data_IF_511129548836
#
_entry.id   IF_511129548836
#
_cell.length_a   1.000
_cell.length_b   1.000
_cell.length_c   1.000
_cell.angle_alpha   90.00
_cell.angle_beta   90.00
_cell.angle_gamma   90.00
#
_symmetry.space_group_name_H-M   'P 1'
#
loop_
_entity.id
_entity.type
_entity.pdbx_description
1 polymer ?
#
# COMPACT_ATOMS: atom_id res chain seq x y z
N UNK A 1 -29.95 -22.59 -9.96
CA UNK A 1 -30.87 -21.43 -10.32
C UNK A 1 -31.10 -21.12 -8.97
N UNK A 2 -30.61 -19.83 -8.22
CA UNK A 2 -31.21 -19.08 -6.83
C UNK A 2 -32.18 -18.20 -7.53
N UNK A 3 -33.51 -18.48 -6.94
CA UNK A 3 -34.53 -17.83 -7.26
C UNK A 3 -34.51 -16.13 -6.66
N UNK A 4 -33.64 -15.63 -7.50
CA UNK A 4 -33.82 -14.04 -7.01
C UNK A 4 -35.30 -12.90 -7.33
N UNK A 5 -35.71 -12.79 -5.87
CA UNK A 5 -36.63 -12.20 -5.22
C UNK A 5 -36.75 -10.76 -5.88
N UNK A 6 -37.28 -10.54 -6.76
CA UNK A 6 -37.20 -9.02 -7.43
C UNK A 6 -38.24 -7.88 -5.88
N UNK A 7 -37.49 -6.68 -5.56
CA UNK A 7 -38.52 -5.81 -5.87
C UNK A 7 -39.58 -5.99 -5.96
N UNK A 8 -40.70 -5.60 -5.05
CA UNK A 8 -42.53 -5.07 -5.24
C UNK A 8 -42.63 -4.05 -6.02
N UNK A 9 -41.60 -3.25 -6.00
CA UNK A 9 -41.63 -1.69 -6.96
C UNK A 9 -40.48 -1.29 -8.48
N UNK A 10 -40.70 -0.55 -8.83
CA UNK A 10 -39.45 -0.09 -9.72
C UNK A 10 -38.47 0.64 -8.70
N UNK A 11 -37.31 0.07 -8.78
CA UNK A 11 -36.33 1.05 -8.04
C UNK A 11 -35.62 1.78 -8.47
N UNK A 12 -35.45 2.29 -10.15
CA UNK A 12 -35.31 3.26 -10.53
C UNK A 12 -36.25 4.42 -10.80
N UNK A 13 -37.66 4.49 -10.94
CA UNK A 13 -38.59 5.36 -10.52
C UNK A 13 -38.14 5.73 -9.63
N UNK A 14 -38.66 4.89 -8.34
CA UNK A 14 -38.40 5.35 -7.15
C UNK A 14 -37.29 6.71 -7.09
N UNK A 15 -35.87 6.33 -7.60
CA UNK A 15 -35.23 7.03 -7.35
C UNK A 15 -35.18 8.57 -8.01
N UNK A 16 -35.87 7.77 -9.46
CA UNK A 16 -36.08 9.40 -9.77
C UNK A 16 -36.81 10.58 -9.24
N UNK A 17 -38.32 10.03 -8.82
CA UNK A 17 -38.96 10.83 -8.18
C UNK A 17 -38.57 11.15 -6.27
N UNK A 18 -37.33 10.83 -6.16
CA UNK A 18 -36.83 11.19 -5.18
C UNK A 18 -36.01 12.33 -5.49
N UNK A 19 -35.14 12.29 -6.58
CA UNK A 19 -33.60 12.85 -7.26
C UNK A 19 -34.26 13.80 -7.51
N UNK A 20 -35.73 14.34 -8.37
CA UNK A 20 -36.25 15.26 -8.83
C UNK A 20 -36.44 16.45 -7.79
N UNK A 21 -36.80 15.39 -6.69
CA UNK A 21 -37.17 16.51 -5.17
C UNK A 21 -35.83 17.02 -4.33
N UNK A 22 -34.89 16.55 -4.39
CA UNK A 22 -33.55 16.60 -3.87
C UNK A 22 -32.72 17.80 -4.74
N UNK A 23 -32.87 17.69 -5.57
CA UNK A 23 -32.33 18.21 -6.53
C UNK A 23 -32.80 20.16 -6.37
N UNK A 24 -31.71 20.70 -5.92
CA UNK A 24 -31.74 22.12 -5.72
C UNK A 24 -32.70 22.12 -4.02
N UNK A 25 -32.96 21.56 -3.51
CA UNK A 25 -33.89 21.40 -2.63
C UNK A 25 -33.13 21.89 -1.21
N UNK A 26 -31.54 22.78 -0.94
CA UNK A 26 -31.03 22.91 -0.17
C UNK A 26 -31.10 22.26 1.20
N UNK A 27 -31.60 20.86 0.93
CA UNK A 27 -31.49 20.01 1.87
C UNK A 27 -32.96 20.15 2.94
N UNK A 28 -33.72 21.11 2.44
CA UNK A 28 -34.78 21.68 2.78
C UNK A 28 -36.47 20.77 1.68
N UNK A 29 -36.33 19.94 2.25
CA UNK A 29 -36.98 18.84 1.53
C UNK A 29 -38.52 18.78 1.42
N UNK A 30 -39.31 19.67 0.55
CA UNK A 30 -40.78 19.34 0.56
C UNK A 30 -41.29 18.20 0.25
N UNK A 31 -41.96 17.82 1.55
CA UNK A 31 -42.29 16.19 1.94
C UNK A 31 -43.79 16.26 0.78
N UNK A 32 -43.87 15.24 -0.03
CA UNK A 32 -45.02 15.13 -0.95
C UNK A 32 -45.24 13.52 -0.48
N UNK A 33 -46.70 12.76 -0.65
CA UNK A 33 -47.27 11.38 -0.46
C UNK A 33 -46.12 10.63 -1.08
N UNK A 34 -45.86 11.36 -2.52
CA UNK A 34 -45.13 10.39 -3.86
C UNK A 34 -43.56 10.07 -2.96
N UNK A 35 -43.23 11.45 -2.74
CA UNK A 35 -42.02 11.36 -2.55
C UNK A 35 -41.60 10.95 -0.91
N UNK A 36 -42.44 10.92 -0.09
CA UNK A 36 -42.69 9.95 1.32
C UNK A 36 -42.66 8.67 1.43
N UNK A 37 -43.33 7.66 0.22
CA UNK A 37 -43.39 6.80 -0.46
C UNK A 37 -42.73 6.26 -1.11
N UNK A 38 -41.91 6.71 -1.55
CA UNK A 38 -40.80 6.46 -2.24
C UNK A 38 -39.49 5.90 -1.54
N UNK A 39 -39.38 7.20 -0.31
CA UNK A 39 -38.33 7.11 0.43
C UNK A 39 -38.21 6.15 1.17
N UNK A 40 -39.39 5.52 1.70
CA UNK A 40 -39.50 4.35 2.70
C UNK A 40 -39.43 3.19 1.92
N UNK A 41 -39.38 2.79 0.77
CA UNK A 41 -39.19 1.95 -0.23
C UNK A 41 -38.14 1.75 -0.76
N UNK A 42 -37.15 2.87 -0.63
CA UNK A 42 -35.53 2.63 -0.91
C UNK A 42 -35.05 2.88 0.35
N UNK A 43 -35.16 3.17 1.19
CA UNK A 43 -34.64 3.44 2.73
C UNK A 43 -34.76 1.61 2.91
N UNK A 44 -35.90 0.81 2.88
CA UNK A 44 -36.00 -0.66 2.85
C UNK A 44 -35.20 -1.12 1.81
N UNK A 45 -34.89 -0.72 0.84
CA UNK A 45 -34.35 -1.81 -0.59
C UNK A 45 -32.77 -1.28 -0.14
N UNK A 46 -32.14 -0.41 0.20
CA UNK A 46 -30.91 0.12 0.82
C UNK A 46 -30.35 -0.52 2.12
N UNK A 47 -31.62 -0.31 3.02
CA UNK A 47 -31.33 -0.71 4.31
C UNK A 47 -30.96 0.58 4.89
N UNK A 48 -31.12 2.08 4.57
CA UNK A 48 -30.38 2.90 4.82
C UNK A 48 -31.23 4.03 5.79
N UNK A 49 -30.54 4.80 6.55
CA UNK A 49 -31.59 6.08 6.74
C UNK A 49 -31.74 7.01 6.21
N UNK A 50 -32.61 7.77 6.49
CA UNK A 50 -33.19 8.73 5.30
C UNK A 50 -32.26 9.72 4.88
N UNK A 51 -31.57 10.20 5.46
CA UNK A 51 -30.27 10.97 4.95
C UNK A 51 -29.23 10.44 4.05
N UNK A 52 -29.17 8.91 4.66
CA UNK A 52 -27.89 8.22 3.53
C UNK A 52 -28.71 7.50 2.26
N UNK A 53 -30.35 7.77 2.32
CA UNK A 53 -30.60 7.23 1.21
C UNK A 53 -30.82 8.49 0.50
N UNK A 54 -30.93 10.08 0.78
CA UNK A 54 -30.92 10.96 0.30
C UNK A 54 -29.16 11.38 -0.31
N UNK A 55 -28.61 11.20 -0.04
CA UNK A 55 -26.83 11.00 -0.41
C UNK A 55 -27.08 9.66 -1.54
N UNK A 56 -27.02 8.87 -1.03
CA UNK A 56 -26.81 7.73 -2.38
C UNK A 56 -27.65 8.31 -3.66
N UNK A 57 -28.85 8.63 -3.57
CA UNK A 57 -29.95 9.18 -5.10
C UNK A 57 -28.91 10.46 -5.32
N UNK A 58 -28.31 11.20 -4.18
CA UNK A 58 -27.66 12.08 -5.18
C UNK A 58 -26.49 11.63 -5.76
N UNK A 59 -25.49 10.67 -5.14
CA UNK A 59 -24.56 10.33 -6.05
C UNK A 59 -25.08 9.03 -7.14
N UNK A 60 -26.38 8.42 -7.15
CA UNK A 60 -26.59 7.60 -8.26
C UNK A 60 -27.27 8.77 -9.64
N UNK A 61 -27.70 9.59 -8.92
CA UNK A 61 -28.17 10.63 -9.86
C UNK A 61 -27.01 11.39 -10.76
N UNK A 62 -26.10 11.98 -9.84
CA UNK A 62 -24.99 12.27 -10.80
C UNK A 62 -24.02 11.21 -11.73
N UNK A 63 -23.72 10.05 -11.19
CA UNK A 63 -23.30 8.86 -12.23
C UNK A 63 -24.44 8.69 -13.54
N UNK A 64 -25.10 8.74 -13.08
CA UNK A 64 -26.46 8.46 -14.10
C UNK A 64 -26.40 9.72 -15.26
N UNK A 65 -26.41 11.25 -14.55
CA UNK A 65 -26.14 12.71 -15.83
C UNK A 65 -24.82 12.49 -15.94
N UNK A 66 -23.98 12.12 -15.94
CA UNK A 66 -22.47 12.70 -15.97
C UNK A 66 -21.69 11.54 -16.67
N UNK A 67 -22.33 10.01 -17.09
CA UNK A 67 -21.61 9.26 -18.04
C UNK A 67 -21.08 8.18 -16.90
N UNK A 68 -21.49 7.93 -15.46
CA UNK A 68 -20.61 6.98 -14.76
C UNK A 68 -19.09 7.79 -14.40
N UNK A 69 -19.22 9.20 -14.42
CA UNK A 69 -18.06 9.62 -13.70
C UNK A 69 -18.33 9.40 -12.19
N UNK A 70 -17.36 9.54 -11.29
CA UNK A 70 -17.21 9.75 -10.16
C UNK A 70 -17.76 10.94 -9.33
N UNK A 71 -18.25 10.55 -8.01
CA UNK A 71 -18.96 11.91 -7.62
C UNK A 71 -18.06 12.46 -6.19
N UNK A 72 -18.06 13.51 -6.08
CA UNK A 72 -17.44 14.15 -4.50
C UNK A 72 -18.19 15.21 -4.09
N UNK A 73 -17.63 15.64 -3.34
CA UNK A 73 -18.64 16.79 -1.93
C UNK A 73 -19.20 17.76 -2.78
N UNK A 74 -18.51 18.16 -3.42
CA UNK A 74 -18.62 19.82 -4.52
C UNK A 74 -20.05 19.27 -5.29
N UNK A 75 -19.75 18.02 -6.03
CA UNK A 75 -20.74 17.80 -6.97
C UNK A 75 -22.02 17.29 -5.88
N UNK A 76 -22.03 16.76 -4.92
CA UNK A 76 -23.24 16.58 -4.13
C UNK A 76 -23.85 18.32 -3.79
N UNK A 77 -23.15 18.98 -3.38
CA UNK A 77 -23.23 20.94 -3.21
C UNK A 77 -24.36 20.93 -4.11
N UNK A 78 -23.63 20.91 -6.01
CA UNK A 78 -24.27 21.12 -6.52
C UNK A 78 -25.67 20.75 -6.72
N UNK A 79 -25.51 19.42 -6.79
CA UNK A 79 -26.99 18.64 -6.80
C UNK A 79 -28.16 19.10 -5.62
N UNK A 80 -27.35 19.32 -4.99
CA UNK A 80 -28.52 20.05 -3.44
C UNK A 80 -28.87 21.66 -3.71
N UNK A 81 -27.96 22.12 -4.46
CA UNK A 81 -27.85 23.97 -4.88
C UNK A 81 -27.95 24.30 -3.16
N UNK A 82 -26.88 23.80 -2.21
CA UNK A 82 -26.46 24.51 -0.89
C UNK A 82 -24.84 24.54 -0.61
N UNK A 83 -23.91 25.00 0.40
CA UNK A 83 -22.86 25.17 1.00
C UNK A 83 -22.25 23.90 1.17
N UNK A 84 -21.11 23.31 0.13
CA UNK A 84 -20.32 21.63 0.62
C UNK A 84 -20.12 21.34 2.97
N UNK A 85 -20.35 22.53 3.00
CA UNK A 85 -20.19 22.16 4.59
C UNK A 85 -21.45 21.52 5.04
N UNK A 86 -22.53 21.90 4.61
CA UNK A 86 -23.98 21.31 4.86
C UNK A 86 -24.03 19.45 4.27
N UNK A 87 -23.19 19.02 2.92
CA UNK A 87 -23.19 18.09 2.77
C UNK A 87 -22.08 17.32 3.70
N UNK A 88 -21.00 17.49 3.67
CA UNK A 88 -20.25 16.69 4.65
C UNK A 88 -21.03 16.97 6.49
N UNK A 89 -21.71 17.10 6.56
CA UNK A 89 -22.49 17.49 7.58
C UNK A 89 -23.03 15.94 7.98
N UNK A 90 -23.24 15.48 6.85
CA UNK A 90 -23.81 14.04 6.57
C UNK A 90 -22.69 12.88 6.58
N UNK A 91 -21.27 13.20 7.29
CA UNK A 91 -19.82 11.76 6.70
C UNK A 91 -20.79 11.12 7.18
N UNK A 92 -21.25 10.97 8.55
CA UNK A 92 -21.62 9.26 9.04
C UNK A 92 -22.77 8.29 8.06
N UNK A 93 -23.67 9.23 7.53
CA UNK A 93 -24.37 8.40 6.55
C UNK A 93 -23.43 8.23 5.34
N UNK A 94 -22.44 8.74 4.81
CA UNK A 94 -21.55 8.23 3.89
C UNK A 94 -20.55 6.90 4.24
N UNK A 95 -20.32 7.26 5.28
CA UNK A 95 -19.17 5.93 6.15
C UNK A 95 -20.19 5.14 5.92
N UNK A 96 -21.51 5.07 6.49
CA UNK A 96 -22.00 3.97 6.51
C UNK A 96 -22.30 3.48 4.94
N UNK A 97 -23.05 4.31 3.84
CA UNK A 97 -22.67 3.69 2.21
C UNK A 97 -21.36 3.27 1.88
N UNK A 98 -20.26 3.45 2.54
CA UNK A 98 -18.94 2.62 2.09
C UNK A 98 -18.55 1.66 2.81
N UNK A 99 -19.09 1.36 4.40
CA UNK A 99 -19.27 0.27 4.68
C UNK A 99 -20.36 -0.96 4.60
N UNK A 100 -21.41 -0.44 4.07
CA UNK A 100 -21.80 -1.49 2.71
C UNK A 100 -21.54 -1.65 1.49
N UNK A 101 -20.31 -1.18 1.16
CA UNK A 101 -20.16 -0.96 -0.45
C UNK A 101 -20.90 -0.84 -1.39
N UNK A 102 -21.58 0.29 -0.86
CA UNK A 102 -22.45 0.82 -2.09
C UNK A 102 -22.12 1.56 -3.04
N UNK A 103 -20.89 2.45 -2.17
CA UNK A 103 -19.95 3.19 -2.88
C UNK A 103 -18.57 2.87 -2.67
N UNK A 104 -17.95 3.11 -3.18
CA UNK A 104 -16.39 2.77 -3.29
C UNK A 104 -15.45 4.12 -3.47
N UNK A 105 -14.90 4.64 -2.15
CA UNK A 105 -13.61 5.73 -2.18
C UNK A 105 -12.74 5.39 -2.92
N UNK A 106 -12.23 6.27 -3.99
CA UNK A 106 -11.19 5.72 -5.20
C UNK A 106 -9.78 6.60 -4.49
N UNK A 107 -9.70 7.16 -3.68
CA UNK A 107 -8.61 7.84 -3.29
C UNK A 107 -8.46 8.61 -1.82
N UNK A 108 -8.79 7.74 -0.91
CA UNK A 108 -8.73 7.37 0.71
C UNK A 108 -7.82 6.66 0.67
N UNK A 109 -6.78 6.92 1.50
CA UNK A 109 -6.00 5.60 1.76
C UNK A 109 -6.90 4.45 3.41
N UNK A 110 -8.16 5.11 3.25
CA UNK A 110 -9.01 4.26 4.00
C UNK A 110 -10.04 3.99 3.40
N UNK A 111 -10.12 2.66 3.27
CA UNK A 111 -11.73 2.26 2.39
C UNK A 111 -12.72 2.82 2.65
N UNK A 112 -12.87 3.37 4.46
CA UNK A 112 -14.22 3.30 5.20
C UNK A 112 -14.26 5.03 5.34
N UNK A 113 -13.18 5.24 5.35
CA UNK A 113 -13.24 6.78 5.90
C UNK A 113 -13.36 7.98 5.31
N UNK A 114 -14.13 9.06 5.27
CA UNK A 114 -14.64 10.27 4.78
C UNK A 114 -13.79 11.23 4.81
N UNK A 115 -13.13 11.79 3.93
CA UNK A 115 -11.86 13.04 3.89
C UNK A 115 -12.51 13.72 3.04
N UNK A 116 -12.35 15.48 2.76
CA UNK A 116 -12.65 16.66 1.98
C UNK A 116 -12.57 16.28 0.37
N UNK A 117 -11.20 15.84 -0.39
CA UNK A 117 -10.79 15.20 -1.50
C UNK A 117 -11.22 14.22 -2.14
N UNK A 118 -12.45 13.04 -1.28
CA UNK A 118 -12.79 12.13 -1.76
C UNK A 118 -13.82 12.14 -2.51
N UNK A 119 -13.28 10.98 -3.70
CA UNK A 119 -14.44 11.01 -5.41
C UNK A 119 -14.65 9.11 -4.54
N UNK A 120 -16.32 9.36 -4.85
CA UNK A 120 -17.10 8.64 -4.64
C UNK A 120 -17.67 7.95 -5.82
N UNK A 121 -16.94 6.28 -6.04
CA UNK A 121 -17.94 6.02 -7.21
C UNK A 121 -18.75 4.85 -6.81
N UNK A 122 -19.56 4.07 -7.58
CA UNK A 122 -20.61 3.58 -7.26
C UNK A 122 -20.15 1.52 -7.49
N UNK A 123 -20.41 0.88 -6.61
CA UNK A 123 -20.24 -0.45 -6.89
C UNK A 123 -20.98 -0.95 -7.90
N UNK A 124 -20.20 -1.93 -8.74
CA UNK A 124 -20.61 -2.05 -10.14
C UNK A 124 -22.28 -3.35 -9.71
N UNK A 125 -21.83 -4.05 -8.84
CA UNK A 125 -23.17 -4.92 -8.07
C UNK A 125 -24.27 -3.91 -7.63
N UNK A 126 -24.02 -2.41 -7.06
CA UNK A 126 -25.28 -1.75 -6.60
C UNK A 126 -25.77 -1.36 -7.84
N UNK A 127 -24.78 -0.75 -9.19
CA UNK A 127 -25.48 -0.29 -10.37
C UNK A 127 -26.04 -1.55 -11.07
N UNK A 128 -25.64 -2.82 -11.29
CA UNK A 128 -26.47 -3.64 -11.37
C UNK A 128 -27.54 -4.00 -11.11
N UNK A 129 -28.05 -4.06 -9.44
CA UNK A 129 -29.12 -4.25 -9.19
C UNK A 129 -30.40 -3.09 -8.81
N UNK A 130 -29.62 -1.96 -9.00
CA UNK A 130 -30.67 -0.90 -9.48
C UNK A 130 -31.08 -1.33 -10.87
N UNK A 131 -30.30 -0.82 -11.93
CA UNK A 131 -30.77 -1.66 -13.24
C UNK A 131 -31.69 -2.02 -13.63
N UNK A 132 -31.73 -3.88 -13.21
CA UNK A 132 -32.18 -4.70 -13.69
C UNK A 132 -33.29 -4.52 -12.69
N UNK A 133 -33.47 -3.99 -11.38
CA UNK A 133 -34.82 -4.09 -10.28
C UNK A 133 -34.61 -5.32 -9.91
N UNK A 134 -33.53 -5.55 -8.95
CA UNK A 134 -32.97 -7.09 -8.70
C UNK A 134 -32.52 -6.68 -6.98
N UNK A 135 -32.53 -7.83 -6.07
CA UNK A 135 -32.61 -7.56 -4.87
C UNK A 135 -30.95 -7.01 -4.97
N UNK A 136 -30.61 -6.07 -4.27
CA UNK A 136 -29.10 -5.44 -3.73
C UNK A 136 -28.13 -6.83 -3.12
N UNK A 137 -27.33 -7.80 -3.84
CA UNK A 137 -26.16 -8.84 -3.50
C UNK A 137 -25.34 -8.35 -3.30
N UNK A 138 -24.61 -7.51 -2.57
CA UNK A 138 -23.03 -7.21 -2.96
C UNK A 138 -22.70 -8.45 -2.02
N UNK A 139 -21.52 -9.15 -2.51
CA UNK A 139 -20.66 -10.11 -1.63
C UNK A 139 -19.45 -9.29 -0.73
N UNK A 140 -20.27 -9.34 0.42
CA UNK A 140 -19.23 -8.96 1.24
C UNK A 140 -18.09 -9.90 1.36
N UNK A 141 -17.39 -9.89 0.55
CA UNK A 141 -16.12 -10.66 0.96
C UNK A 141 -15.16 -9.53 1.15
N UNK A 142 -14.94 -9.93 2.59
CA UNK A 142 -13.91 -9.01 3.75
C UNK A 142 -12.95 -9.33 2.79
N UNK A 143 -12.42 -8.20 2.36
CA UNK A 143 -10.97 -8.36 1.73
C UNK A 143 -10.19 -9.00 3.11
N UNK A 144 -9.63 -9.22 2.74
CA UNK A 144 -8.55 -10.45 3.91
C UNK A 144 -7.59 -9.09 3.60
N UNK A 145 -7.36 -8.72 4.88
CA UNK A 145 -5.93 -7.40 5.20
C UNK A 145 -5.30 -7.63 5.05
N UNK A 146 -4.48 -7.51 4.01
CA UNK A 146 -3.18 -8.06 3.71
C UNK A 146 -1.80 -7.16 4.12
N UNK A 147 -0.92 -7.22 4.69
CA UNK A 147 0.21 -6.47 4.74
C UNK A 147 0.59 -5.76 3.25
N UNK A 148 0.28 -6.44 1.93
CA UNK A 148 0.44 -5.84 1.01
C UNK A 148 -0.21 -4.62 0.49
N UNK A 149 -1.20 -4.40 1.19
CA UNK A 149 -2.51 -3.32 1.48
C UNK A 149 -1.75 -2.11 2.08
N UNK A 150 -1.06 -2.80 3.09
CA UNK A 150 -0.48 -2.12 4.15
C UNK A 150 0.68 -1.15 3.19
N UNK A 151 1.91 -1.64 2.50
CA UNK A 151 2.99 -1.33 2.21
C UNK A 151 2.70 -0.39 0.73
N UNK A 152 1.45 -0.66 -0.07
CA UNK A 152 0.76 0.03 -0.97
C UNK A 152 0.00 0.95 -0.94
N UNK A 153 -0.46 1.47 0.34
CA UNK A 153 -1.13 2.74 1.27
C UNK A 153 -0.09 3.43 1.08
N UNK A 154 0.96 3.16 1.88
CA UNK A 154 2.27 3.72 2.33
C UNK A 154 2.94 4.43 0.97
N UNK A 155 3.11 3.45 0.22
CA UNK A 155 3.62 3.85 -1.20
C UNK A 155 3.10 4.93 -1.88
N UNK A 156 2.08 4.87 -2.00
CA UNK A 156 1.29 6.14 -2.39
C UNK A 156 0.94 7.08 -1.49
N UNK A 157 1.26 7.22 -0.54
CA UNK A 157 1.83 8.30 0.45
C UNK A 157 2.82 9.35 0.18
N UNK A 158 3.77 8.02 -0.37
CA UNK A 158 5.36 8.70 -0.44
C UNK A 158 5.17 9.66 -2.10
N UNK A 159 4.44 9.00 -3.11
CA UNK A 159 4.23 9.71 -4.27
C UNK A 159 3.05 11.05 -4.29
N UNK A 160 2.33 11.43 -2.90
CA UNK A 160 1.81 12.15 -2.58
C UNK A 160 2.22 13.34 -2.30
N UNK A 161 1.64 14.57 -2.54
CA UNK A 161 2.14 16.03 -2.05
C UNK A 161 2.13 16.41 -1.18
N UNK A 162 1.00 15.57 -0.33
CA UNK A 162 0.94 15.98 1.53
C UNK A 162 2.48 16.64 1.87
N UNK A 163 2.49 17.22 3.13
CA UNK A 163 3.51 17.49 4.18
C UNK A 163 3.87 16.18 4.67
N UNK A 164 5.34 16.65 5.27
CA UNK A 164 5.91 15.09 6.18
C UNK A 164 4.78 14.89 7.52
N UNK A 165 4.38 15.98 7.96
CA UNK A 165 3.55 15.71 9.33
C UNK A 165 2.28 15.05 9.07
N UNK A 166 1.25 14.73 7.79
CA UNK A 166 0.52 14.50 7.18
C UNK A 166 0.62 13.10 7.40
N UNK A 167 1.75 12.50 6.30
CA UNK A 167 2.61 11.39 5.73
C UNK A 167 2.66 10.72 7.39
N UNK A 168 3.00 11.22 8.58
CA UNK A 168 3.47 10.61 9.53
C UNK A 168 2.33 10.27 10.39
N UNK A 169 1.25 11.25 10.42
CA UNK A 169 -0.18 10.69 10.81
C UNK A 169 -0.62 9.24 10.16
N UNK A 170 -0.76 10.05 8.87
CA UNK A 170 -1.37 8.82 8.41
C UNK A 170 -0.96 7.33 8.00
N UNK A 171 0.50 7.40 8.33
CA UNK A 171 1.21 6.34 8.67
C UNK A 171 0.94 6.10 9.80
N UNK A 172 0.96 6.30 10.85
CA UNK A 172 0.88 6.01 12.32
C UNK A 172 -0.66 5.35 12.02
N UNK A 173 -1.57 6.21 12.02
CA UNK A 173 -3.65 5.30 11.67
C UNK A 173 -3.00 4.37 10.73
N UNK A 174 -2.46 4.12 9.65
CA UNK A 174 -2.29 2.99 9.28
C UNK A 174 -1.62 1.78 9.80
N UNK A 175 -0.40 2.28 10.41
CA UNK A 175 -0.10 1.17 11.70
C UNK A 175 -0.71 0.42 12.56
N UNK A 176 -1.93 1.20 12.82
CA UNK A 176 -2.94 1.09 13.92
C UNK A 176 -3.69 -0.01 13.51
N UNK A 177 -4.06 0.15 12.12
CA UNK A 177 -5.23 -0.58 11.85
C UNK A 177 -4.39 -1.98 11.41
N UNK A 178 -3.27 -2.29 11.42
CA UNK A 178 -2.47 -3.42 10.89
C UNK A 178 -1.99 -3.87 12.14
N UNK A 179 -1.89 -3.94 13.69
CA UNK A 179 -1.19 -3.68 14.55
C UNK A 179 -0.67 -5.13 15.08
N UNK A 180 -2.43 -6.28 14.34
CA UNK A 180 -2.51 -7.43 14.54
C UNK A 180 -0.83 -8.43 13.63
N UNK A 181 -0.63 -7.35 12.52
CA UNK A 181 0.61 -8.30 11.87
C UNK A 181 1.82 -8.43 12.71
N UNK A 182 2.59 -9.70 12.29
CA UNK A 182 4.00 -9.90 13.27
C UNK A 182 5.18 -8.86 12.70
N UNK A 183 4.95 -8.70 11.49
CA UNK A 183 5.83 -7.57 10.39
C UNK A 183 5.70 -6.03 11.13
N UNK A 184 4.62 -5.22 11.65
CA UNK A 184 4.02 -4.35 11.83
C UNK A 184 4.54 -4.09 13.63
N UNK A 185 4.45 -5.18 14.22
CA UNK A 185 4.54 -5.25 15.65
C UNK A 185 6.27 -5.20 16.07
N UNK A 186 7.33 -6.37 14.64
CA UNK A 186 8.66 -6.06 15.03
C UNK A 186 9.08 -5.17 14.72
N UNK A 187 8.66 -4.26 13.27
CA UNK A 187 9.10 -2.89 13.00
C UNK A 187 8.85 -1.69 14.18
N UNK A 188 7.36 -1.85 14.39
CA UNK A 188 7.82 -0.62 16.08
C UNK A 188 8.62 -0.91 16.63
N UNK A 189 8.64 -2.70 17.02
CA UNK A 189 9.63 -2.96 18.27
C UNK A 189 11.29 -2.48 18.01
N UNK A 190 11.86 -2.74 16.52
CA UNK A 190 12.66 -2.24 16.28
C UNK A 190 13.09 -0.89 16.49
N UNK A 191 11.65 -0.06 16.12
CA UNK A 191 12.05 1.45 15.91
C UNK A 191 10.60 2.27 16.82
N UNK A 192 10.08 1.77 17.94
CA UNK A 192 9.20 2.39 18.58
C UNK A 192 8.84 3.33 18.27
N UNK A 193 9.68 5.04 18.63
CA UNK A 193 9.31 6.33 18.27
C UNK A 193 10.27 7.23 17.39
N UNK A 194 10.32 6.43 16.14
CA UNK A 194 10.74 6.74 14.95
C UNK A 194 9.85 6.78 13.80
N UNK A 195 8.92 7.24 13.80
CA UNK A 195 8.25 6.63 13.01
C UNK A 195 8.67 7.29 11.38
N UNK A 196 9.80 7.83 11.25
CA UNK A 196 10.43 8.37 9.42
C UNK A 196 11.21 7.17 9.27
N UNK A 197 11.98 6.62 9.98
CA UNK A 197 12.76 5.28 9.91
C UNK A 197 11.79 4.17 9.35
N UNK A 198 10.54 3.90 10.15
CA UNK A 198 9.26 3.00 9.78
C UNK A 198 8.86 3.34 8.26
N UNK A 199 8.57 4.81 8.01
CA UNK A 199 8.14 5.23 6.55
C UNK A 199 9.20 5.07 5.25
N UNK A 200 10.98 5.11 6.03
CA UNK A 200 11.00 4.56 4.42
C UNK A 200 11.66 3.58 4.39
N UNK A 201 11.38 2.48 5.61
CA UNK A 201 11.53 1.09 5.62
C UNK A 201 10.52 0.61 4.40
N UNK A 202 8.92 1.30 5.00
CA UNK A 202 7.84 0.87 4.53
C UNK A 202 7.81 1.13 2.89
N UNK A 203 8.48 2.52 2.48
CA UNK A 203 8.87 2.74 0.84
C UNK A 203 9.41 2.24 0.44
N UNK A 204 10.55 1.59 0.94
CA UNK A 204 12.01 0.10 0.19
C UNK A 204 10.96 -1.26 0.16
N UNK A 205 10.31 -1.49 0.99
CA UNK A 205 8.80 -2.24 0.72
C UNK A 205 8.19 -2.58 -0.36
N UNK A 206 7.64 -0.99 -0.66
CA UNK A 206 6.82 -1.01 -1.58
C UNK A 206 7.82 -0.94 -3.24
N UNK A 207 8.71 -0.46 -2.85
CA UNK A 207 9.96 -0.32 -4.21
C UNK A 207 9.97 -1.78 -4.71
N UNK A 208 10.34 -2.70 -3.97
CA UNK A 208 10.75 -3.88 -3.99
C UNK A 208 9.12 -4.53 -4.69
N UNK A 209 7.68 -4.55 -3.97
CA UNK A 209 6.65 -4.51 -5.08
C UNK A 209 6.48 -4.44 -6.36
N UNK A 210 7.11 -2.94 -6.50
CA UNK A 210 7.55 -2.81 -7.89
C UNK A 210 8.38 -3.26 -8.54
N UNK A 211 9.28 -3.93 -8.27
CA UNK A 211 10.57 -4.68 -8.71
C UNK A 211 11.44 -3.48 -8.68
N UNK A 212 11.70 -2.73 -7.89
CA UNK A 212 12.49 -2.03 -7.95
C UNK A 212 13.26 -1.53 -7.00
N UNK A 213 14.60 -1.08 -7.08
CA UNK A 213 15.51 -0.92 -6.42
C UNK A 213 15.72 0.78 -6.02
N UNK A 214 15.02 1.13 -4.42
CA UNK A 214 14.93 2.48 -3.89
C UNK A 214 16.00 3.13 -4.46
N UNK A 215 15.78 4.36 -4.88
CA UNK A 215 16.39 5.85 -4.99
C UNK A 215 16.69 6.09 -3.41
N UNK A 216 18.29 6.47 -3.19
CA UNK A 216 18.53 6.61 -1.53
C UNK A 216 17.54 8.43 -1.52
N UNK A 217 17.64 9.78 -2.18
CA UNK A 217 17.46 10.73 -2.33
C UNK A 217 15.85 10.66 -1.90
N UNK A 218 15.08 9.67 -3.01
CA UNK A 218 13.67 9.93 -3.40
C UNK A 218 12.94 9.81 -2.06
N UNK A 219 13.56 8.17 -1.38
CA UNK A 219 13.62 7.84 -0.41
C UNK A 219 13.46 8.76 0.79
N UNK A 220 14.59 9.23 1.22
CA UNK A 220 14.88 10.32 2.16
C UNK A 220 13.83 11.40 1.91
N UNK A 221 13.63 12.11 0.76
CA UNK A 221 12.53 13.07 0.71
C UNK A 221 11.33 12.87 1.18
N UNK A 222 10.47 11.46 0.54
CA UNK A 222 9.79 11.28 1.29
C UNK A 222 9.36 11.33 3.00
N UNK A 223 10.44 10.60 2.98
CA UNK A 223 10.38 9.98 4.74
C UNK A 223 10.99 11.21 6.05
N UNK A 224 11.56 11.99 5.66
CA UNK A 224 12.19 13.26 6.14
C UNK A 224 11.79 14.34 5.66
N UNK A 225 11.75 15.52 6.70
CA UNK A 225 11.97 16.52 6.84
C UNK A 225 13.16 17.48 6.05
N UNK A 226 12.58 18.42 5.08
CA UNK A 226 13.93 18.99 4.52
C UNK A 226 15.16 19.60 5.34
N UNK A 227 15.20 20.17 6.56
CA UNK A 227 15.86 20.05 7.62
C UNK A 227 16.64 19.04 7.90
N UNK A 228 16.24 17.79 7.59
CA UNK A 228 17.19 16.67 8.40
C UNK A 228 17.87 15.74 7.21
N UNK A 229 17.51 15.91 6.41
CA UNK A 229 17.96 15.12 5.21
C UNK A 229 19.21 15.19 4.68
N UNK A 230 19.75 15.50 4.90
CA UNK A 230 21.46 15.97 5.12
C UNK A 230 21.93 15.07 6.17
N UNK A 231 22.08 15.12 6.87
CA UNK A 231 22.34 14.45 8.23
C UNK A 231 21.74 12.86 8.36
N UNK A 232 20.13 12.80 7.48
CA UNK A 232 20.21 11.55 7.57
C UNK A 232 20.87 10.71 6.07
N UNK A 233 21.10 11.44 5.06
CA UNK A 233 22.12 11.23 3.75
C UNK A 233 23.79 10.58 4.41
N UNK A 234 23.96 11.68 5.09
CA UNK A 234 25.45 11.35 5.63
C UNK A 234 25.65 10.01 6.49
N UNK A 235 24.35 10.02 7.26
CA UNK A 235 24.24 9.02 8.52
C UNK A 235 24.32 7.35 7.45
N UNK A 236 23.30 7.75 6.03
CA UNK A 236 23.81 6.19 5.43
C UNK A 236 24.82 6.07 4.60
N UNK A 237 25.54 6.95 4.14
CA UNK A 237 26.43 7.20 3.45
C UNK A 237 27.59 6.32 4.69
N UNK A 238 27.84 6.57 5.67
CA UNK A 238 28.95 6.35 6.54
C UNK A 238 28.60 5.15 7.30
N UNK A 239 27.12 4.31 6.85
CA UNK A 239 26.92 3.52 7.76
C UNK A 239 26.23 3.20 8.78
N UNK A 240 26.33 4.57 9.13
CA UNK A 240 25.48 4.59 10.58
C UNK A 240 24.25 4.71 10.44
N UNK A 241 23.20 4.75 9.64
CA UNK A 241 21.76 4.47 9.86
C UNK A 241 21.37 3.33 10.33
N UNK A 242 20.04 3.32 11.39
CA UNK A 242 19.15 2.10 12.34
C UNK A 242 19.54 0.96 10.87
N UNK A 243 18.89 1.47 9.69
CA UNK A 243 18.16 0.08 8.90
C UNK A 243 19.50 -0.08 8.28
N UNK A 244 20.59 0.49 8.20
CA UNK A 244 22.20 -0.26 7.64
C UNK A 244 22.68 -1.10 9.21
N UNK A 245 22.61 -0.82 10.14
CA UNK A 245 23.09 -1.56 11.46
C UNK A 245 22.32 -2.75 12.00
N UNK A 246 21.07 -2.68 11.55
CA UNK A 246 20.20 -3.60 11.79
C UNK A 246 19.86 -4.84 10.49
N UNK A 247 20.73 -4.65 9.54
CA UNK A 247 20.68 -5.40 8.35
C UNK A 247 19.17 -5.41 7.73
N UNK A 248 18.81 -4.08 8.17
CA UNK A 248 17.59 -4.21 7.11
C UNK A 248 17.28 -3.65 5.46
N UNK A 249 18.22 -2.80 5.37
CA UNK A 249 18.43 -2.48 4.10
C UNK A 249 20.13 -2.48 3.62
N UNK A 250 20.30 -2.49 2.48
CA UNK A 250 21.49 -2.70 1.83
C UNK A 250 21.55 -1.46 0.69
N UNK A 251 22.91 -1.16 0.09
CA UNK A 251 23.11 -1.02 -0.81
C UNK A 251 23.39 -1.82 -1.91
N UNK A 252 22.38 -1.39 -3.29
CA UNK A 252 22.72 -2.07 -4.24
C UNK A 252 23.75 -1.50 -5.52
N UNK A 253 23.86 0.32 -5.24
CA UNK A 253 25.14 0.97 -6.00
C UNK A 253 25.09 1.86 -5.13
N UNK A 254 26.69 2.25 -4.22
CA UNK A 254 27.03 3.19 -3.60
C UNK A 254 28.36 4.38 -4.34
N UNK A 255 27.07 5.24 -4.59
CA UNK A 255 28.09 6.19 -5.88
C UNK A 255 28.45 7.80 -4.78
N UNK A 256 26.96 8.54 -5.18
CA UNK A 256 26.56 9.79 -4.56
C UNK A 256 25.19 9.51 -4.33
N UNK A 257 24.60 10.82 -3.55
CA UNK A 257 23.39 11.13 -2.89
C UNK A 257 22.26 10.75 -3.89
N UNK A 258 22.76 11.30 -5.06
CA UNK A 258 21.75 11.39 -6.14
C UNK A 258 21.49 9.77 -6.99
N UNK A 259 22.19 8.90 -7.20
CA UNK A 259 23.06 7.65 -7.82
C UNK A 259 23.23 6.51 -7.52
N UNK A 260 22.89 6.41 -5.46
CA UNK A 260 22.91 5.79 -4.72
C UNK A 260 21.34 4.86 -4.91
N UNK A 261 21.34 3.43 -4.77
CA UNK A 261 20.38 2.67 -4.71
C UNK A 261 20.29 1.84 -3.83
N UNK A 262 19.06 1.81 -2.68
CA UNK A 262 19.33 0.51 -1.63
C UNK A 262 17.86 -0.29 -1.62
N UNK A 263 18.26 -2.09 -1.11
CA UNK A 263 17.41 -2.24 -1.15
C UNK A 263 17.19 -2.97 0.09
N UNK A 264 15.38 -3.83 0.28
CA UNK A 264 15.67 -4.54 1.57
C UNK A 264 16.73 -5.74 1.59
N UNK A 265 17.29 -6.18 2.91
CA UNK A 265 17.74 -7.58 2.57
C UNK A 265 17.19 -8.83 2.44
N UNK A 266 17.95 -9.46 2.63
CA UNK A 266 17.30 -10.98 2.72
C UNK A 266 16.58 -11.83 3.95
N UNK A 267 16.93 -10.64 5.19
CA UNK A 267 16.26 -10.66 6.35
C UNK A 267 14.95 -9.99 6.32
N UNK A 268 15.08 -8.36 6.06
CA UNK A 268 13.70 -7.96 5.60
C UNK A 268 12.91 -8.22 4.93
N UNK A 269 13.33 -9.25 3.56
CA UNK A 269 12.31 -9.48 2.69
C UNK A 269 11.84 -11.13 3.35
N UNK A 270 12.40 -11.44 3.84
CA UNK A 270 12.09 -13.03 4.87
C UNK A 270 10.83 -12.23 6.52
N UNK A 271 11.13 -11.20 6.80
CA UNK A 271 10.54 -10.71 7.92
C UNK A 271 9.01 -10.00 7.43
N UNK A 272 8.83 -9.42 6.40
CA UNK A 272 7.74 -8.85 5.69
C UNK A 272 6.97 -9.54 4.82
N UNK A 273 7.55 -10.77 3.77
CA UNK A 273 6.94 -12.06 3.14
C UNK A 273 6.70 -13.03 3.84
N UNK A 274 7.27 -13.47 5.09
CA UNK A 274 7.60 -14.83 5.19
C UNK A 274 8.04 -15.88 4.25
N UNK A 275 7.01 -16.85 3.77
CA UNK A 275 7.50 -18.54 3.21
C UNK A 275 7.16 -17.76 1.48
N UNK A 276 7.03 -16.67 1.20
CA UNK A 276 6.67 -15.80 -0.54
C UNK A 276 8.23 -15.05 -0.18
N UNK A 277 9.43 -14.79 0.53
CA UNK A 277 10.37 -13.96 0.38
C UNK A 277 11.30 -14.45 -0.97
N UNK A 278 11.16 -15.87 -0.95
CA UNK A 278 11.78 -17.33 -1.89
C UNK A 278 11.59 -16.45 -3.25
N UNK A 279 10.78 -16.01 -3.30
CA UNK A 279 10.26 -15.42 -4.46
C UNK A 279 10.69 -14.12 -5.10
N UNK A 280 11.58 -13.43 -4.05
CA UNK A 280 12.24 -11.97 -4.39
C UNK A 280 13.58 -12.00 -3.92
N UNK A 281 13.76 -13.24 -3.86
CA UNK A 281 15.65 -13.81 -3.81
C UNK A 281 16.16 -13.73 -4.86
N UNK A 282 17.59 -13.67 -5.29
CA UNK A 282 18.27 -14.01 -6.03
C UNK A 282 18.60 -15.86 -6.10
N UNK A 283 18.28 -15.88 -7.23
CA UNK A 283 18.95 -17.90 -6.69
C UNK A 283 20.04 -17.77 -6.80
N UNK A 284 20.95 -18.49 -6.17
CA UNK A 284 22.26 -18.70 -6.26
C UNK A 284 23.07 -19.18 -7.54
N UNK A 285 21.63 -19.57 -8.61
CA UNK A 285 22.53 -20.42 -9.90
C UNK A 285 22.66 -19.25 -10.99
N UNK A 286 23.01 -18.65 -10.64
CA UNK A 286 23.81 -17.58 -11.45
C UNK A 286 24.28 -16.44 -10.63
N UNK A 287 25.13 -16.96 -10.35
CA UNK A 287 26.47 -15.67 -9.53
C UNK A 287 27.68 -16.76 -10.26
N UNK A 288 29.06 -16.68 -11.15
CA UNK A 288 30.13 -16.88 -11.14
C UNK A 288 31.24 -17.41 -9.92
N UNK A 289 30.28 -17.78 -8.50
CA UNK A 289 30.99 -18.31 -7.86
C UNK A 289 31.24 -19.83 -7.89
N UNK A 290 31.90 -20.27 -7.96
CA UNK A 290 32.09 -21.67 -7.89
C UNK A 290 31.97 -21.74 -6.23
N UNK A 291 31.51 -22.89 -6.35
CA UNK A 291 30.91 -23.29 -4.85
C UNK A 291 32.13 -23.91 -4.65
N UNK A 292 32.62 -23.81 -2.93
CA UNK A 292 33.73 -24.18 -2.73
C UNK A 292 33.86 -25.95 -2.86
N UNK A 293 32.76 -26.52 -2.91
CA UNK A 293 32.60 -28.47 -3.24
C UNK A 293 32.74 -28.54 -4.84
N UNK A 294 32.93 -27.70 -5.22
CA UNK A 294 32.81 -27.84 -6.74
C UNK A 294 34.30 -27.47 -7.18
N UNK A 295 34.90 -27.28 -6.43
CA UNK A 295 37.00 -26.90 -6.55
C UNK A 295 37.33 -28.25 -6.60
N UNK A 296 37.02 -28.71 -7.91
CA UNK A 296 38.33 -30.14 -8.41
C UNK A 296 39.80 -29.65 -8.03
N UNK A 297 40.24 -30.74 -7.35
CA UNK A 297 41.90 -30.69 -6.94
C UNK A 297 42.27 -30.99 -8.53
N UNK A 298 43.08 -29.90 -8.62
CA UNK A 298 44.21 -29.96 -10.15
C UNK A 298 45.67 -30.19 -9.33
N UNK A 299 46.03 -30.98 -10.27
CA UNK A 299 47.60 -31.43 -10.20
C UNK A 299 48.08 -30.32 -11.23
N UNK A 300 49.65 -29.49 -10.59
CA UNK A 300 50.27 -28.27 -11.26
C UNK A 300 51.16 -29.30 -11.88
N UNK A 301 51.26 -29.20 -13.30
CA UNK A 301 52.33 -29.43 -14.06
C UNK A 301 53.03 -28.42 -14.34
N UNK A 302 54.27 -29.08 -13.49
CA UNK A 302 55.33 -27.83 -13.96
C UNK A 302 56.64 -28.42 -15.11
N UNK A 303 57.03 -27.46 -15.38
CA UNK A 303 58.11 -27.57 -16.61
C UNK A 303 59.53 -28.20 -15.48
N UNK A 304 60.32 -29.34 -16.29
CA UNK A 304 61.39 -30.18 -15.45
C UNK A 304 62.12 -29.07 -14.18
N UNK A 305 62.68 -27.99 -15.08
CA UNK A 305 63.30 -27.40 -14.06
C UNK A 305 62.67 -26.71 -12.99
N UNK A 306 61.60 -26.38 -13.12
CA UNK A 306 60.31 -26.10 -11.89
C UNK A 306 60.19 -27.14 -11.06
N UNK A 307 60.05 -28.48 -11.88
CA UNK A 307 59.51 -29.38 -10.74
C UNK A 307 60.58 -29.71 -9.72
N UNK A 308 61.90 -30.18 -10.28
CA UNK A 308 63.58 -29.98 -9.60
C UNK A 308 63.32 -29.19 -8.80
N UNK A 309 63.13 -27.44 -8.76
CA UNK A 309 63.44 -26.59 -7.79
C UNK A 309 62.42 -26.53 -6.78
N UNK A 310 61.25 -27.01 -6.95
CA UNK A 310 59.81 -27.09 -5.73
C UNK A 310 60.52 -28.13 -5.33
N UNK A 311 60.79 -29.17 -5.99
CA UNK A 311 61.52 -30.17 -5.09
C UNK A 311 62.33 -29.94 -4.05
N UNK A 312 63.54 -29.19 -4.39
CA UNK A 312 64.52 -29.25 -3.65
C UNK A 312 64.33 -28.19 -2.56
N UNK A 313 63.33 -27.19 -2.37
CA UNK A 313 62.27 -26.56 -1.53
C UNK A 313 61.35 -27.22 -0.98
N UNK A 314 61.00 -28.01 -1.06
CA UNK A 314 59.70 -28.90 -0.22
C UNK A 314 60.44 -30.09 0.48
N UNK A 315 62.05 -30.44 -0.14
CA UNK A 315 62.44 -31.22 0.54
C UNK A 315 64.13 -30.56 1.61
N UNK A 316 64.11 -29.30 1.18
CA UNK A 316 64.57 -28.45 2.69
C UNK A 316 63.43 -27.98 3.33
N UNK A 317 62.68 -27.75 3.46
CA UNK A 317 61.52 -27.50 4.79
C UNK A 317 61.30 -28.70 4.98
N UNK A 318 61.44 -29.96 4.82
CA UNK A 318 61.30 -31.12 5.61
C UNK A 318 61.68 -30.70 7.15
N UNK A 319 60.78 -31.41 8.05
CA UNK A 319 61.45 -31.27 8.91
C UNK A 319 62.96 -31.97 9.52
N UNK A 320 63.22 -33.17 9.16
CA UNK A 320 63.98 -33.83 9.17
C UNK A 320 65.78 -33.30 8.23
N UNK A 321 65.05 -32.63 7.44
CA UNK A 321 66.16 -31.62 7.46
C UNK A 321 66.84 -30.73 7.78
N UNK A 322 66.05 -30.09 8.55
CA UNK A 322 66.09 -28.59 9.17
C UNK A 322 67.55 -28.79 10.03
N UNK A 323 68.28 -30.00 10.17
CA UNK A 323 68.95 -30.32 11.31
C UNK A 323 70.50 -30.26 10.61
N UNK A 324 70.05 -30.15 9.35
CA UNK A 324 71.78 -30.40 8.24
C UNK A 324 71.77 -28.54 8.08
N UNK A 325 70.72 -27.84 8.03
CA UNK A 325 71.09 -26.28 8.02
C UNK A 325 71.29 -25.65 8.63
N UNK A 326 71.42 -25.89 10.57
CA UNK A 326 71.59 -25.01 11.35
C UNK A 326 73.02 -25.37 11.86
N UNK A 327 74.00 -26.55 11.39
CA UNK A 327 75.45 -26.30 11.30
C UNK A 327 76.24 -25.72 10.79
#
# INVERSE_FOLDING_TARGET
>A
MENFQKPNFDVLKAISVLAKKLEKSHLKIKRTNEFNNAEEKLKKYFDTTSSGTWMLCGILSYYFEHHGSTCNFNDLSDFFDCPVMSVIAYKKDIEDLLAKRYIVNNKSLIEDEVEIHNDFDISKSLIRSVIHNDKIIIEQKKAERSILDLIRKVGDLCDSSEEMFEKTFQTEAIEYKYCDFDFIKKVKLLFPDDINTRLFFYGCCNDLLKGYASSLQSTIECSYDESDRFQIAESFMEGNHPLLKMDLVEFVDKSNLTESTIEITAKAKEMFLGENAKLFMKSAKGTDIIQPDTIKQKELFYSLENESEINRLTNALKDENLFNIQT
#
